data_IF_148666466298
#
_entry.id   IF_148666466298
#
_cell.length_a   1.000
_cell.length_b   1.000
_cell.length_c   1.000
_cell.angle_alpha   90.00
_cell.angle_beta   90.00
_cell.angle_gamma   90.00
#
_symmetry.space_group_name_H-M   'P 1'
#
loop_
_entity.id
_entity.type
_entity.pdbx_description
1 polymer ?
#
# COMPACT_ATOMS: atom_id res chain seq x y z
N UNK A 1 4.99 -1.72 -45.26
CA UNK A 1 5.16 -2.26 -43.99
C UNK A 1 5.40 -1.19 -42.83
N UNK A 2 5.60 -0.27 -42.61
CA UNK A 2 5.62 0.99 -41.69
C UNK A 2 4.72 1.46 -41.25
N UNK A 3 3.23 1.06 -41.79
CA UNK A 3 1.75 1.37 -41.11
C UNK A 3 1.25 0.46 -40.56
N UNK A 4 2.10 -0.78 -40.43
CA UNK A 4 1.40 -1.80 -39.74
C UNK A 4 2.07 -2.54 -38.46
N UNK A 5 3.45 -1.44 -38.02
CA UNK A 5 4.22 -1.49 -37.33
C UNK A 5 3.65 -0.54 -35.80
N UNK A 6 2.97 0.59 -36.53
CA UNK A 6 2.68 1.48 -35.95
C UNK A 6 1.01 1.34 -34.98
N UNK A 7 0.32 -0.13 -35.76
CA UNK A 7 -0.85 -0.58 -35.41
C UNK A 7 -0.39 -2.00 -34.25
N UNK A 8 0.79 -2.51 -34.38
CA UNK A 8 0.86 -3.94 -33.53
C UNK A 8 1.56 -2.72 -32.06
N UNK A 9 2.28 -1.97 -31.99
CA UNK A 9 2.37 -0.75 -30.60
C UNK A 9 1.45 -0.48 -30.23
N UNK A 10 0.73 -0.02 -30.63
CA UNK A 10 -0.51 0.18 -29.91
C UNK A 10 -1.39 -0.64 -28.84
N UNK A 11 -1.21 -2.17 -29.45
CA UNK A 11 -2.49 -3.01 -28.89
C UNK A 11 -1.42 -3.29 -27.46
N UNK A 12 -0.03 -3.31 -27.50
CA UNK A 12 0.66 -3.87 -26.15
C UNK A 12 0.49 -2.43 -24.96
N UNK A 13 0.11 -1.36 -25.35
CA UNK A 13 -0.40 -0.71 -24.20
C UNK A 13 -1.42 -0.80 -22.80
N UNK A 14 -2.28 -1.77 -23.72
CA UNK A 14 -3.18 -2.01 -22.83
C UNK A 14 -3.31 -3.46 -21.22
N UNK A 15 -1.77 -4.23 -21.53
CA UNK A 15 -1.68 -5.42 -20.65
C UNK A 15 -0.90 -4.68 -19.06
N UNK A 16 -0.48 -3.35 -19.03
CA UNK A 16 0.06 -2.80 -18.37
C UNK A 16 -0.19 -2.75 -16.61
N UNK A 17 -1.29 -2.52 -16.67
CA UNK A 17 -2.03 -1.99 -15.25
C UNK A 17 -2.51 -3.26 -14.28
N UNK A 18 -2.85 -4.36 -14.28
CA UNK A 18 -3.37 -5.76 -13.97
C UNK A 18 -2.13 -6.24 -12.70
N UNK A 19 -1.19 -5.72 -11.81
CA UNK A 19 -0.87 -5.64 -11.12
C UNK A 19 -1.73 -6.64 -9.85
N UNK A 20 -0.82 -8.41 -9.74
CA UNK A 20 -1.72 -8.85 -8.98
C UNK A 20 -2.16 -8.55 -7.86
N UNK A 21 -2.89 -8.18 -7.03
CA UNK A 21 -3.67 -7.92 -5.73
C UNK A 21 -3.23 -9.01 -4.69
N UNK A 22 -2.06 -8.55 -4.14
CA UNK A 22 -1.31 -9.02 -3.10
C UNK A 22 -1.81 -8.62 -2.03
N UNK A 23 -1.23 -9.19 -0.77
CA UNK A 23 -1.63 -8.82 0.31
C UNK A 23 -1.14 -6.82 0.68
N UNK A 24 -0.14 -6.34 -0.13
CA UNK A 24 0.49 -5.36 0.26
C UNK A 24 -0.48 -4.33 -0.43
N UNK A 25 -1.27 -4.55 -1.26
CA UNK A 25 -2.19 -4.03 -2.29
C UNK A 25 -3.40 -3.74 -0.89
N UNK A 26 -3.89 -4.76 -0.81
CA UNK A 26 -4.92 -4.67 0.54
C UNK A 26 -5.15 -3.85 1.44
N UNK A 27 -3.68 -3.56 2.13
CA UNK A 27 -3.27 -2.95 3.01
C UNK A 27 -3.59 -1.74 2.76
N UNK A 28 -2.87 -1.08 1.45
CA UNK A 28 -3.34 0.13 0.97
C UNK A 28 -4.39 0.41 0.25
N UNK A 29 -5.50 -0.05 0.22
CA UNK A 29 -6.58 0.34 -0.40
C UNK A 29 -7.67 -0.84 0.28
N UNK A 30 -8.14 -0.01 1.48
CA UNK A 30 -8.79 -0.42 2.79
C UNK A 30 -10.54 -0.52 2.16
N UNK A 31 -10.64 0.25 1.39
CA UNK A 31 -12.67 -0.09 0.37
C UNK A 31 -12.20 -1.36 -0.26
N UNK A 32 -11.22 -2.06 -1.04
CA UNK A 32 -11.12 -3.06 -1.73
C UNK A 32 -10.88 -4.03 -1.33
N UNK A 33 -10.20 -4.07 -0.11
CA UNK A 33 -10.15 -4.60 1.32
C UNK A 33 -11.48 -5.07 1.72
N UNK A 34 -12.13 -4.35 1.74
CA UNK A 34 -14.25 -4.56 2.66
C UNK A 34 -14.45 -5.13 1.64
N UNK A 35 -14.30 -4.73 0.50
CA UNK A 35 -15.32 -5.22 -1.01
C UNK A 35 -14.51 -7.10 -0.76
N UNK A 36 -13.01 -7.17 -0.62
CA UNK A 36 -12.56 -8.55 -0.67
C UNK A 36 -13.42 -9.59 0.41
N UNK A 37 -13.05 -9.30 1.60
CA UNK A 37 -13.21 -9.74 2.71
C UNK A 37 -15.44 -9.91 2.65
N UNK A 38 -16.13 -8.95 2.13
CA UNK A 38 -17.56 -9.30 2.01
C UNK A 38 -17.86 -10.10 1.04
N UNK A 39 -16.91 -10.62 -0.34
CA UNK A 39 -17.07 -11.38 -1.35
C UNK A 39 -16.58 -12.62 -1.04
N UNK A 40 -15.92 -13.08 0.68
CA UNK A 40 -15.40 -14.47 0.61
C UNK A 40 -15.56 -15.60 0.38
N UNK A 41 -17.25 -15.67 0.65
CA UNK A 41 -18.24 -16.86 0.37
C UNK A 41 -18.43 -16.86 -1.08
N UNK A 42 -17.93 -16.04 -1.81
CA UNK A 42 -18.56 -15.96 -3.34
C UNK A 42 -17.70 -15.97 -4.33
N UNK A 43 -15.93 -15.42 -4.09
CA UNK A 43 -15.09 -16.03 -4.83
C UNK A 43 -14.04 -15.91 -4.06
N UNK A 44 -12.33 -17.18 -4.00
CA UNK A 44 -11.65 -17.17 -3.66
C UNK A 44 -10.49 -16.29 -4.26
N UNK A 45 -10.38 -15.20 -3.65
CA UNK A 45 -9.38 -13.97 -4.50
C UNK A 45 -8.38 -15.17 -4.95
N UNK A 46 -7.73 -14.86 -6.22
CA UNK A 46 -6.90 -15.94 -6.83
C UNK A 46 -4.96 -15.96 -6.29
N UNK A 47 -5.26 -15.42 -5.46
CA UNK A 47 -3.62 -14.69 -4.96
C UNK A 47 -3.52 -14.58 -3.23
N UNK A 48 -4.81 -14.23 -2.30
CA UNK A 48 -4.78 -14.18 -1.14
C UNK A 48 -6.17 -14.95 -0.70
N UNK A 49 -5.70 -15.54 0.41
CA UNK A 49 -6.74 -16.28 0.91
C UNK A 49 -7.75 -15.57 2.47
N UNK A 50 -9.06 -15.98 2.25
CA UNK A 50 -9.82 -14.73 3.07
C UNK A 50 -9.41 -14.97 4.45
N UNK A 51 -8.53 -16.10 5.48
CA UNK A 51 -8.06 -16.12 6.41
C UNK A 51 -7.37 -14.69 6.34
N UNK A 52 -6.04 -15.09 5.16
CA UNK A 52 -5.36 -13.84 5.33
C UNK A 52 -6.20 -12.40 4.93
N UNK A 53 -7.21 -12.45 4.24
CA UNK A 53 -7.87 -11.14 3.80
C UNK A 53 -8.64 -10.59 5.45
N UNK A 54 -8.97 -11.54 6.18
CA UNK A 54 -9.75 -11.11 7.47
C UNK A 54 -8.08 -10.82 8.37
N UNK A 55 -7.60 -11.31 8.44
CA UNK A 55 -6.31 -10.57 9.41
C UNK A 55 -5.58 -9.75 8.64
N UNK A 56 -5.70 -9.19 7.56
CA UNK A 56 -5.23 -7.72 7.15
C UNK A 56 -6.32 -6.92 7.34
N UNK A 57 -7.35 -7.04 7.12
CA UNK A 57 -8.23 -6.13 7.78
C UNK A 57 -8.59 -5.96 9.15
N UNK A 58 -7.98 -6.70 9.97
CA UNK A 58 -7.76 -6.40 11.59
C UNK A 58 -7.01 -5.36 11.75
N UNK A 59 -5.35 -5.90 11.12
CA UNK A 59 -4.46 -4.91 11.16
C UNK A 59 -5.19 -3.39 10.85
N UNK A 60 -5.52 -3.23 9.67
CA UNK A 60 -6.32 -1.79 9.15
C UNK A 60 -6.96 -1.27 10.15
N UNK A 61 -8.23 -2.08 10.43
CA UNK A 61 -9.59 -1.73 11.62
C UNK A 61 -8.49 -0.96 12.87
N UNK A 62 -7.08 -1.55 13.24
CA UNK A 62 -6.79 -1.35 14.33
C UNK A 62 -5.77 0.24 13.95
N UNK A 63 -5.21 0.13 12.68
CA UNK A 63 -4.90 1.43 12.53
C UNK A 63 -6.19 2.89 12.44
N UNK A 64 -7.06 2.18 11.84
CA UNK A 64 -8.37 3.06 11.62
C UNK A 64 -8.60 3.79 13.15
N UNK A 65 -9.03 2.88 13.93
CA UNK A 65 -9.08 2.86 15.47
C UNK A 65 -7.75 3.89 16.06
N UNK A 66 -6.98 3.46 15.71
CA UNK A 66 -5.89 4.35 16.60
C UNK A 66 -6.34 5.64 16.23
N UNK A 67 -6.44 6.02 14.47
CA UNK A 67 -6.54 7.18 14.34
C UNK A 67 -7.95 7.84 15.07
N UNK A 68 -9.05 7.13 14.80
CA UNK A 68 -10.37 8.01 15.68
C UNK A 68 -9.99 8.01 17.19
N UNK A 69 -9.23 7.21 17.41
CA UNK A 69 -9.27 7.38 19.06
C UNK A 69 -8.22 8.97 19.57
N UNK A 70 -7.28 8.86 18.79
CA UNK A 70 -6.41 9.96 18.38
C UNK A 70 -5.38 10.48 17.60
N UNK A 71 -6.04 11.46 16.73
CA UNK A 71 -5.94 12.16 15.32
C UNK A 71 -4.46 12.60 15.59
N UNK A 72 -4.07 13.29 16.55
CA UNK A 72 -2.90 14.24 16.74
C UNK A 72 -1.59 13.01 16.90
N UNK A 73 -1.92 12.10 17.64
CA UNK A 73 -0.98 11.26 17.50
C UNK A 73 -0.47 10.33 17.09
N UNK A 74 -2.14 9.80 15.96
CA UNK A 74 -1.22 9.36 14.66
C UNK A 74 -0.57 9.81 13.88
N UNK A 75 -1.16 11.16 13.49
CA UNK A 75 -0.27 12.67 12.99
C UNK A 75 1.13 12.50 13.24
N UNK A 76 1.17 12.88 14.14
CA UNK A 76 2.86 12.78 14.94
C UNK A 76 3.48 11.25 14.43
N UNK A 77 2.95 10.30 14.52
CA UNK A 77 3.89 8.88 14.22
C UNK A 77 4.18 9.11 12.91
N UNK A 78 3.31 9.52 11.72
CA UNK A 78 3.11 9.92 10.26
C UNK A 78 4.63 10.89 10.32
N UNK A 79 4.43 11.22 10.76
CA UNK A 79 5.70 12.94 10.60
C UNK A 79 6.95 12.63 11.16
N UNK A 80 6.83 11.21 12.09
CA UNK A 80 8.52 10.99 12.59
C UNK A 80 8.45 9.92 11.87
N UNK A 81 7.73 8.77 11.17
CA UNK A 81 8.48 8.34 9.90
C UNK A 81 8.52 8.75 8.34
N UNK A 82 8.32 9.78 8.32
CA UNK A 82 8.65 10.87 7.25
C UNK A 82 10.08 11.27 7.54
N UNK A 83 10.23 11.70 8.60
CA UNK A 83 11.61 12.20 9.22
C UNK A 83 12.76 10.83 9.20
N UNK A 84 12.35 9.94 9.61
CA UNK A 84 13.26 9.01 9.80
C UNK A 84 13.56 8.44 8.45
N UNK A 85 12.94 8.49 7.45
CA UNK A 85 12.80 8.04 6.28
C UNK A 85 14.10 8.98 5.21
N UNK A 86 13.83 10.23 5.77
CA UNK A 86 14.42 11.79 5.29
C UNK A 86 16.02 11.11 6.25
N UNK A 87 16.19 10.88 6.87
CA UNK A 87 17.94 10.83 7.51
C UNK A 87 18.14 9.16 6.82
N UNK A 88 17.24 8.53 7.14
CA UNK A 88 17.95 7.22 6.26
C UNK A 88 18.45 7.28 4.75
N UNK A 89 17.52 7.74 4.14
CA UNK A 89 17.82 7.98 2.66
C UNK A 89 19.45 8.97 2.63
N UNK A 90 19.31 10.05 3.55
CA UNK A 90 20.35 10.55 2.86
C UNK A 90 22.16 9.88 3.99
N UNK A 91 21.55 9.02 4.68
CA UNK A 91 22.71 8.09 5.56
C UNK A 91 23.15 6.74 4.49
N UNK A 92 22.11 6.16 3.70
CA UNK A 92 22.57 5.49 2.40
C UNK A 92 23.22 6.04 1.43
N UNK A 93 22.75 7.37 0.67
CA UNK A 93 23.68 8.30 0.19
C UNK A 93 24.96 8.35 0.24
N UNK A 94 25.08 8.35 1.41
CA UNK A 94 26.99 8.55 1.88
C UNK A 94 26.92 6.86 1.84
N UNK A 95 26.63 5.84 2.27
CA UNK A 95 26.98 4.99 2.82
C UNK A 95 26.05 3.41 1.96
N UNK A 96 26.43 3.07 0.59
CA UNK A 96 25.37 2.54 0.05
C UNK A 96 25.26 0.93 0.40
N UNK A 97 26.15 0.60 1.21
CA UNK A 97 26.56 -1.05 1.38
C UNK A 97 25.59 -0.90 2.72
N UNK A 98 24.76 -0.62 2.91
CA UNK A 98 24.33 -1.26 4.13
C UNK A 98 23.05 -2.35 3.96
N UNK A 99 22.87 -3.17 3.84
CA UNK A 99 21.63 -3.58 3.55
C UNK A 99 20.40 -4.01 4.71
N UNK A 100 20.81 -4.00 6.05
CA UNK A 100 19.88 -3.86 6.83
C UNK A 100 18.84 -2.12 6.92
N UNK A 101 19.87 -1.38 6.71
CA UNK A 101 19.54 0.13 6.24
C UNK A 101 18.61 0.13 5.30
N UNK A 102 18.62 -0.80 4.62
CA UNK A 102 17.83 -0.89 3.05
C UNK A 102 16.41 -1.31 3.78
N UNK A 103 16.62 -2.39 4.55
CA UNK A 103 15.68 -3.25 4.65
C UNK A 103 14.46 -2.46 5.93
N UNK A 104 15.08 -1.73 6.97
CA UNK A 104 14.39 -0.58 7.82
C UNK A 104 13.55 0.49 7.05
N UNK A 105 14.48 0.55 5.68
CA UNK A 105 13.86 1.57 5.04
C UNK A 105 12.56 1.46 4.20
N UNK A 106 12.29 -0.05 3.87
CA UNK A 106 11.53 -0.45 2.94
C UNK A 106 10.20 -0.82 3.86
N UNK A 107 10.87 -1.17 5.55
CA UNK A 107 9.59 -1.39 6.29
C UNK A 107 9.07 -0.17 6.62
N UNK A 108 9.56 1.29 6.38
CA UNK A 108 9.13 2.31 7.27
C UNK A 108 8.03 2.96 6.24
N UNK A 109 9.27 2.48 4.97
CA UNK A 109 7.59 3.14 3.59
C UNK A 109 6.32 2.60 3.74
N UNK A 110 6.65 1.20 3.80
CA UNK A 110 5.09 0.44 3.94
C UNK A 110 4.64 0.65 5.14
N UNK A 111 4.57 0.92 6.05
CA UNK A 111 4.45 1.96 7.33
C UNK A 111 3.90 2.93 7.28
N UNK A 112 4.57 3.98 6.96
CA UNK A 112 4.33 5.39 5.94
C UNK A 112 2.76 5.24 5.23
N UNK A 113 3.17 4.70 4.11
CA UNK A 113 2.17 3.85 3.28
C UNK A 113 0.72 3.05 3.39
N UNK A 114 0.95 2.50 4.93
CA UNK A 114 -0.07 2.30 5.22
C UNK A 114 -1.00 2.85 6.26
N UNK A 115 -0.23 3.70 7.00
CA UNK A 115 -0.78 4.90 7.77
C UNK A 115 -1.93 5.97 6.89
N UNK A 116 -0.93 6.20 5.66
CA UNK A 116 -1.60 7.91 4.88
C UNK A 116 -2.73 6.74 4.12
N UNK A 117 -2.79 5.30 3.73
CA UNK A 117 -4.17 4.81 3.68
C UNK A 117 -4.93 4.83 4.40
N UNK A 118 -4.87 5.12 5.24
CA UNK A 118 -6.16 5.47 6.36
C UNK A 118 -6.71 6.65 6.47
N UNK A 119 -5.47 7.66 6.67
CA UNK A 119 -5.78 8.83 6.40
C UNK A 119 -6.73 8.92 4.90
N UNK A 120 -6.34 8.85 3.76
CA UNK A 120 -7.20 8.98 3.03
C UNK A 120 -8.63 8.30 3.21
N UNK A 121 -8.97 6.99 3.51
CA UNK A 121 -9.89 6.30 3.42
C UNK A 121 -10.88 6.96 4.28
N UNK A 122 -10.85 7.40 5.42
CA UNK A 122 -11.36 8.18 6.30
C UNK A 122 -11.92 9.37 5.93
N UNK A 123 -10.84 10.26 6.04
CA UNK A 123 -10.78 11.49 5.83
C UNK A 123 -10.85 12.25 4.80
N UNK A 124 -10.73 11.52 3.63
CA UNK A 124 -11.45 11.83 2.40
C UNK A 124 -12.69 12.35 1.89
N UNK A 125 -13.71 13.08 1.06
CA UNK A 125 -14.69 13.08 0.82
C UNK A 125 -14.98 12.13 -0.24
N UNK A 126 -16.03 11.28 0.00
CA UNK A 126 -16.17 10.70 -1.23
C UNK A 126 -16.64 11.58 -2.20
N UNK A 127 -16.27 11.19 -3.49
CA UNK A 127 -16.01 12.07 -4.77
C UNK A 127 -17.41 11.66 -5.77
#
# INVERSE_FOLDING_TARGET
MEKYILLVCMSFSLVACASPKNEAYYRQNPQQLQQAVQNCSNQQSTHVSCERLAKIAQDVNELAYQLQINPQSFGKTILQLQQTLAQQQAELKVNPNQAELKTEIEKNKQQLAQRLAIVKWLESPES
#
